data_IF_865538477776
#
_entry.id   IF_865538477776
#
_cell.length_a   1.000
_cell.length_b   1.000
_cell.length_c   1.000
_cell.angle_alpha   90.00
_cell.angle_beta   90.00
_cell.angle_gamma   90.00
#
_symmetry.space_group_name_H-M   'P 1'
#
loop_
_entity.id
_entity.type
_entity.pdbx_description
1 polymer ?
#
# COMPACT_ATOMS: atom_id res chain seq x y z
N UNK A 1 -57.44 5.28 36.76
CA UNK A 1 -56.66 5.99 37.73
C UNK A 1 -55.34 6.20 37.46
N UNK A 2 -54.92 7.34 36.68
CA UNK A 2 -54.66 8.88 37.07
C UNK A 2 -53.41 8.97 37.83
N UNK A 3 -52.22 9.59 37.56
CA UNK A 3 -52.63 10.74 36.14
C UNK A 3 -50.84 10.87 35.50
N UNK A 4 -51.05 11.89 34.56
CA UNK A 4 -50.53 12.61 33.44
C UNK A 4 -49.20 13.97 34.37
N UNK A 5 -48.61 13.96 34.18
CA UNK A 5 -47.35 15.51 34.43
C UNK A 5 -46.60 15.77 32.81
N UNK A 6 -47.39 16.30 32.03
CA UNK A 6 -46.34 16.96 30.87
C UNK A 6 -45.84 18.34 31.87
N UNK A 7 -44.56 18.37 31.29
CA UNK A 7 -44.32 20.14 31.15
C UNK A 7 -43.15 20.15 30.31
N UNK A 8 -43.90 20.53 28.81
CA UNK A 8 -43.24 21.91 27.97
C UNK A 8 -42.49 23.03 28.69
N UNK A 9 -41.43 23.14 28.29
CA UNK A 9 -41.12 24.85 27.82
C UNK A 9 -40.08 25.04 27.23
N UNK A 10 -40.59 25.74 26.02
CA UNK A 10 -40.39 26.83 25.29
C UNK A 10 -38.95 27.70 25.82
N UNK A 11 -38.13 28.18 24.41
CA UNK A 11 -37.54 29.55 24.10
C UNK A 11 -35.87 29.48 24.71
N UNK A 12 -35.28 29.83 23.88
CA UNK A 12 -35.28 30.82 22.24
C UNK A 12 -34.15 31.31 21.84
N UNK A 13 -33.95 31.33 20.63
CA UNK A 13 -32.69 31.88 19.41
C UNK A 13 -31.42 32.54 20.76
N UNK A 14 -30.61 32.57 19.84
CA UNK A 14 -29.01 33.11 20.16
C UNK A 14 -28.22 33.60 18.91
N UNK A 15 -28.35 34.48 18.09
CA UNK A 15 -27.60 35.03 16.84
C UNK A 15 -26.53 35.57 17.36
N UNK A 16 -25.36 35.15 17.36
CA UNK A 16 -24.04 36.41 16.94
C UNK A 16 -22.94 35.17 15.88
N UNK A 17 -22.55 36.16 14.82
CA UNK A 17 -22.23 37.08 14.24
C UNK A 17 -20.75 37.61 14.10
N UNK A 18 -19.86 37.26 13.01
CA UNK A 18 -18.99 37.88 12.90
C UNK A 18 -17.78 36.51 13.42
N UNK A 19 -16.69 36.65 12.09
CA UNK A 19 -16.08 37.21 11.19
C UNK A 19 -15.22 36.24 10.42
N UNK A 20 -15.45 37.04 8.44
CA UNK A 20 -14.45 36.60 7.66
C UNK A 20 -13.04 36.54 8.32
N UNK A 21 -12.61 35.65 8.43
CA UNK A 21 -11.13 35.40 8.33
C UNK A 21 -10.25 34.87 7.15
N UNK A 22 -9.70 35.93 5.68
CA UNK A 22 -9.26 35.47 5.30
C UNK A 22 -7.76 34.55 5.39
N UNK A 23 -8.07 33.04 4.96
CA UNK A 23 -6.79 32.25 4.65
C UNK A 23 -6.24 32.57 3.21
N UNK A 24 -4.85 32.82 2.70
CA UNK A 24 -4.29 33.16 1.71
C UNK A 24 -3.46 31.79 1.85
N UNK A 25 -3.84 30.86 0.29
CA UNK A 25 -3.29 29.35 -0.27
C UNK A 25 -1.91 30.36 -0.03
N UNK A 26 -0.58 29.30 -0.05
CA UNK A 26 0.42 29.26 -0.26
C UNK A 26 0.47 28.24 -1.76
N UNK A 27 1.12 28.95 -2.79
CA UNK A 27 1.50 28.27 -3.99
C UNK A 27 2.25 27.31 -3.66
N UNK A 28 2.43 26.47 -4.54
CA UNK A 28 3.69 25.71 -5.02
C UNK A 28 5.40 25.97 -4.74
N UNK A 29 5.85 25.89 -3.60
CA UNK A 29 7.36 25.80 -3.87
C UNK A 29 7.93 25.31 -4.83
N UNK A 30 8.64 25.86 -5.90
CA UNK A 30 9.69 25.47 -6.36
C UNK A 30 10.68 24.99 -6.08
N UNK A 31 11.33 24.15 -5.98
CA UNK A 31 13.03 23.85 -5.88
C UNK A 31 13.52 23.50 -6.75
N UNK A 32 14.32 24.56 -7.08
CA UNK A 32 15.27 24.36 -8.35
C UNK A 32 16.87 23.48 -7.54
N UNK A 33 17.28 22.67 -8.36
CA UNK A 33 18.28 22.34 -7.89
C UNK A 33 19.38 22.45 -9.22
N UNK A 34 20.28 23.18 -8.99
CA UNK A 34 21.65 23.50 -10.35
C UNK A 34 22.40 22.06 -10.29
N UNK A 35 22.75 22.02 -11.36
CA UNK A 35 23.99 21.13 -11.38
C UNK A 35 25.47 21.12 -11.00
N UNK A 36 26.02 20.43 -10.48
CA UNK A 36 27.52 19.99 -10.18
C UNK A 36 28.12 19.56 -11.41
N UNK A 37 29.33 20.50 -11.63
CA UNK A 37 30.04 20.25 -12.71
C UNK A 37 31.20 20.43 -12.31
N UNK A 38 32.07 18.86 -13.00
CA UNK A 38 33.36 18.97 -13.14
C UNK A 38 34.05 18.22 -12.07
N UNK A 39 34.88 17.10 -12.21
CA UNK A 39 36.43 17.93 -12.22
C UNK A 39 37.26 16.35 -12.83
N UNK A 40 37.92 16.29 -13.88
CA UNK A 40 38.97 15.10 -14.51
C UNK A 40 40.24 15.63 -13.60
N UNK A 41 40.64 14.15 -12.88
CA UNK A 41 42.17 14.03 -12.62
C UNK A 41 42.64 12.70 -13.34
N UNK A 42 44.19 13.09 -14.07
CA UNK A 42 44.15 12.06 -14.83
C UNK A 42 46.00 12.04 -14.35
N UNK A 43 46.35 11.22 -13.88
CA UNK A 43 48.00 10.68 -13.94
C UNK A 43 48.48 9.53 -13.41
N UNK A 44 48.79 8.43 -13.70
CA UNK A 44 50.12 7.97 -14.87
C UNK A 44 51.27 7.33 -14.00
N UNK A 45 51.57 6.12 -14.93
CA UNK A 45 52.24 5.33 -13.82
C UNK A 45 53.10 4.34 -15.24
N UNK A 46 54.21 4.55 -15.74
CA UNK A 46 55.05 3.69 -16.32
C UNK A 46 55.41 2.68 -15.92
N UNK A 47 55.52 1.52 -16.93
CA UNK A 47 56.57 0.30 -16.39
C UNK A 47 56.90 -0.71 -18.08
N UNK A 48 57.48 -1.21 -18.49
CA UNK A 48 58.00 -1.05 -19.61
C UNK A 48 58.30 -1.42 -20.58
N UNK A 49 58.99 -1.64 -22.00
CA UNK A 49 58.81 -1.99 -23.35
C UNK A 49 59.86 -3.44 -23.16
N UNK A 50 59.61 -4.83 -23.89
CA UNK A 50 60.42 -5.83 -24.13
C UNK A 50 60.35 -5.93 -25.59
N UNK A 51 61.81 -5.82 -25.93
CA UNK A 51 62.13 -5.94 -27.34
C UNK A 51 62.06 -7.20 -27.57
N UNK A 52 61.55 -7.56 -28.92
CA UNK A 52 62.15 -8.39 -29.57
C UNK A 52 62.52 -8.01 -31.43
N UNK A 53 63.57 -8.42 -31.92
CA UNK A 53 63.92 -8.40 -33.69
C UNK A 53 62.91 -8.78 -33.97
N UNK A 54 62.59 -8.34 -35.92
CA UNK A 54 63.61 -8.11 -36.14
C UNK A 54 63.47 -9.10 -37.68
N UNK A 55 62.49 -8.49 -38.52
CA UNK A 55 63.12 -8.78 -39.84
C UNK A 55 62.38 -7.97 -40.63
N UNK A 56 62.58 -7.89 -41.65
CA UNK A 56 61.76 -6.64 -42.82
C UNK A 56 61.89 -7.51 -43.94
N UNK A 57 60.81 -7.43 -44.99
CA UNK A 57 60.73 -7.53 -46.27
C UNK A 57 59.84 -6.99 -47.02
N UNK A 58 60.02 -6.37 -48.28
CA UNK A 58 59.94 -4.93 -48.82
C UNK A 58 58.45 -5.53 -50.09
N UNK A 59 58.36 -4.67 -50.11
CA UNK A 59 57.36 -3.90 -51.54
C UNK A 59 56.67 -5.12 -52.37
N UNK A 60 55.07 -4.25 -52.79
CA UNK A 60 55.27 -3.67 -53.76
C UNK A 60 53.65 -3.37 -54.05
N UNK A 61 53.51 -2.11 -55.20
CA UNK A 61 52.17 -1.20 -55.66
C UNK A 61 50.98 -2.46 -56.30
N UNK A 62 50.17 -1.81 -55.60
CA UNK A 62 48.80 -1.88 -56.74
C UNK A 62 48.22 -0.66 -56.46
N UNK A 63 46.83 0.12 -57.19
CA UNK A 63 46.66 1.12 -57.06
C UNK A 63 44.59 0.44 -57.29
N UNK A 64 43.87 1.05 -56.28
CA UNK A 64 42.36 0.71 -57.08
C UNK A 64 41.91 2.59 -56.13
N UNK A 65 41.06 3.65 -57.21
CA UNK A 65 40.77 4.65 -56.92
C UNK A 65 39.11 4.39 -56.77
N UNK A 66 38.74 4.62 -55.81
CA UNK A 66 37.50 5.81 -55.54
C UNK A 66 36.00 4.65 -55.54
N UNK A 67 34.82 5.28 -54.19
CA UNK A 67 33.62 5.07 -54.94
C UNK A 67 32.97 4.72 -53.56
N UNK A 68 32.23 6.32 -53.26
CA UNK A 68 31.42 6.50 -52.58
C UNK A 68 31.07 6.01 -51.20
N UNK A 69 30.94 7.04 -49.67
CA UNK A 69 30.87 7.08 -48.17
C UNK A 69 29.24 6.69 -48.29
N UNK A 70 28.59 5.94 -48.47
CA UNK A 70 27.31 5.57 -47.19
C UNK A 70 27.46 6.17 -46.19
N UNK A 71 27.25 6.69 -45.83
CA UNK A 71 26.82 7.64 -43.74
C UNK A 71 25.46 7.15 -44.02
N UNK A 72 25.52 5.81 -43.27
CA UNK A 72 24.10 5.55 -42.88
C UNK A 72 24.17 5.94 -41.50
N UNK A 73 23.07 6.61 -41.79
CA UNK A 73 22.55 7.68 -39.96
C UNK A 73 22.46 6.24 -39.31
N UNK A 74 22.51 5.74 -38.82
CA UNK A 74 22.14 4.54 -37.73
C UNK A 74 21.74 6.07 -36.53
N UNK A 75 19.94 5.78 -36.87
CA UNK A 75 19.61 6.64 -35.71
C UNK A 75 19.62 5.68 -34.32
N UNK A 76 20.32 5.54 -33.41
CA UNK A 76 20.42 5.07 -32.68
C UNK A 76 19.49 6.05 -31.59
N UNK A 77 18.32 6.36 -31.73
CA UNK A 77 16.90 6.81 -30.67
C UNK A 77 17.08 5.16 -29.95
N UNK A 78 17.89 4.52 -29.28
CA UNK A 78 17.83 4.36 -28.27
C UNK A 78 17.74 4.75 -27.12
N UNK A 79 16.63 4.87 -26.90
CA UNK A 79 16.20 5.11 -25.69
C UNK A 79 17.19 4.07 -24.24
N UNK A 80 18.46 4.55 -23.83
CA UNK A 80 18.64 3.73 -23.06
C UNK A 80 17.91 3.70 -21.93
N UNK A 81 17.24 2.53 -21.80
CA UNK A 81 16.85 2.24 -20.33
C UNK A 81 17.65 1.29 -19.65
N UNK A 82 18.51 2.27 -19.51
CA UNK A 82 19.06 1.34 -18.50
C UNK A 82 18.36 0.34 -17.25
N UNK A 83 18.60 -0.70 -17.11
CA UNK A 83 18.15 -1.76 -16.00
C UNK A 83 17.97 -0.52 -14.67
N UNK A 84 16.59 -1.14 -14.43
CA UNK A 84 16.08 -0.04 -12.87
C UNK A 84 17.43 -0.20 -12.11
N UNK A 85 17.23 0.53 -11.60
CA UNK A 85 18.13 1.24 -10.62
C UNK A 85 17.68 0.19 -9.69
N UNK A 86 16.24 0.25 -9.02
CA UNK A 86 15.66 -0.51 -7.64
C UNK A 86 14.42 -1.06 -8.27
N UNK A 87 14.35 -2.76 -8.05
CA UNK A 87 13.01 -3.69 -8.42
C UNK A 87 12.78 -3.76 -6.57
N UNK A 88 11.03 -3.61 -6.89
CA UNK A 88 10.90 -4.12 -5.78
C UNK A 88 9.54 -5.08 -5.70
N UNK A 89 8.82 -5.32 -4.43
CA UNK A 89 7.76 -6.10 -4.68
C UNK A 89 6.68 -5.38 -3.67
N UNK A 90 5.66 -5.34 -4.02
CA UNK A 90 4.30 -5.11 -3.55
C UNK A 90 3.59 -6.32 -3.15
N UNK A 91 2.98 -6.46 -2.07
CA UNK A 91 2.31 -7.49 -1.97
C UNK A 91 0.42 -7.34 -1.44
N UNK A 92 -0.15 -7.88 -1.36
CA UNK A 92 -1.34 -7.92 -1.10
C UNK A 92 -2.50 -9.15 -0.67
N UNK A 93 -3.29 -8.94 -0.28
CA UNK A 93 -3.87 -10.47 0.20
C UNK A 93 -5.57 -10.40 -0.25
N UNK A 94 -5.97 -9.29 -1.34
CA UNK A 94 -6.64 -9.37 -2.02
C UNK A 94 -6.66 -10.41 -3.33
N UNK A 95 -7.79 -11.01 -4.24
CA UNK A 95 -7.56 -11.29 -5.47
C UNK A 95 -7.25 -10.53 -6.85
N UNK A 96 -7.15 -11.29 -8.09
CA UNK A 96 -6.36 -9.88 -8.65
C UNK A 96 -7.13 -9.08 -9.33
N UNK A 97 -8.45 -9.67 -9.49
CA UNK A 97 -9.55 -8.77 -9.88
C UNK A 97 -10.35 -8.10 -9.15
N UNK A 98 -9.33 -7.44 -7.79
CA UNK A 98 -9.77 -6.52 -6.58
C UNK A 98 -9.78 -5.37 -7.64
N UNK A 99 -10.17 -4.32 -6.91
CA UNK A 99 -10.06 -2.92 -7.32
C UNK A 99 -9.19 -2.13 -6.94
N UNK A 100 -8.29 -3.09 -5.62
CA UNK A 100 -6.89 -2.87 -5.00
C UNK A 100 -5.90 -3.37 -5.69
N UNK A 101 -6.05 -4.39 -6.13
CA UNK A 101 -4.83 -4.76 -7.57
C UNK A 101 -4.88 -4.21 -8.60
N UNK A 102 -5.58 -3.46 -9.31
CA UNK A 102 -5.72 -2.60 -10.20
C UNK A 102 -5.26 -1.28 -9.69
N UNK A 103 -5.53 -0.39 -8.98
CA UNK A 103 -5.13 0.51 -8.33
C UNK A 103 -3.56 0.51 -8.55
N UNK A 104 -2.96 -0.67 -7.40
CA UNK A 104 -1.56 -1.10 -6.97
C UNK A 104 -0.95 -0.56 -8.38
N UNK A 105 -1.52 -1.96 -9.33
CA UNK A 105 -0.45 -2.19 -10.33
C UNK A 105 -0.61 -0.70 -11.46
N UNK A 106 -1.50 0.55 -11.45
CA UNK A 106 -1.49 1.49 -12.26
C UNK A 106 -0.62 2.38 -11.42
N UNK A 107 -0.95 2.50 -10.31
CA UNK A 107 -0.21 3.20 -9.39
C UNK A 107 1.70 2.89 -10.16
N UNK A 108 2.02 1.93 -9.39
CA UNK A 108 3.12 1.36 -9.72
C UNK A 108 3.79 1.22 -11.37
N UNK A 109 3.11 1.32 -12.10
CA UNK A 109 3.22 1.69 -13.73
C UNK A 109 3.41 3.37 -13.82
N UNK A 110 2.57 4.12 -13.31
CA UNK A 110 2.74 5.52 -13.23
C UNK A 110 4.27 6.37 -12.63
N UNK A 111 4.35 5.42 -11.68
CA UNK A 111 5.69 5.89 -10.72
C UNK A 111 6.76 5.32 -11.64
N UNK A 112 6.66 4.17 -12.29
CA UNK A 112 7.90 3.71 -13.51
C UNK A 112 8.02 4.53 -13.89
N UNK A 113 6.88 5.35 -14.32
CA UNK A 113 6.78 6.27 -15.89
C UNK A 113 7.95 7.71 -15.24
N UNK A 114 7.49 8.07 -14.83
CA UNK A 114 7.70 9.44 -13.51
C UNK A 114 9.31 9.30 -13.39
N UNK A 115 9.47 7.87 -12.70
CA UNK A 115 10.89 8.12 -12.61
C UNK A 115 11.84 7.60 -13.59
N UNK A 116 11.60 7.62 -14.88
CA UNK A 116 12.22 6.81 -16.23
C UNK A 116 12.72 5.38 -15.99
N UNK A 117 12.00 4.77 -15.21
CA UNK A 117 12.52 3.26 -15.42
C UNK A 117 13.24 2.53 -13.90
N UNK A 118 13.79 3.72 -13.28
CA UNK A 118 14.64 3.59 -12.34
C UNK A 118 13.79 3.28 -10.41
N UNK A 119 13.21 3.23 -10.84
CA UNK A 119 11.80 2.39 -9.47
C UNK A 119 11.03 1.44 -10.63
N UNK A 120 11.00 0.27 -10.47
CA UNK A 120 10.12 -0.84 -10.88
C UNK A 120 9.32 -1.50 -10.03
N UNK A 121 8.29 -1.72 -9.45
CA UNK A 121 7.58 -2.19 -8.59
C UNK A 121 6.85 -2.92 -9.30
N UNK A 122 6.70 -4.82 -8.91
CA UNK A 122 5.73 -5.62 -9.26
C UNK A 122 4.53 -5.91 -8.19
N UNK A 123 3.42 -5.51 -8.20
CA UNK A 123 2.56 -5.91 -7.66
C UNK A 123 2.18 -7.40 -7.74
N UNK A 124 1.67 -8.01 -6.47
CA UNK A 124 1.69 -9.47 -6.17
C UNK A 124 0.14 -9.98 -5.37
N UNK A 125 -0.95 -10.50 -6.11
CA UNK A 125 -2.21 -10.41 -5.54
C UNK A 125 -2.25 -11.53 -4.61
N UNK A 126 -2.75 -11.54 -3.79
CA UNK A 126 -3.25 -12.60 -2.90
C UNK A 126 -1.58 -13.05 -1.83
N UNK A 127 -1.05 -12.14 -1.56
CA UNK A 127 0.59 -12.19 -1.28
C UNK A 127 1.20 -13.25 -2.04
N UNK A 128 1.16 -13.37 -2.79
CA UNK A 128 2.13 -14.60 -3.98
C UNK A 128 2.08 -15.61 -3.24
N UNK A 129 0.90 -15.93 -3.16
CA UNK A 129 0.53 -17.65 -2.76
C UNK A 129 1.58 -17.44 -1.45
N UNK A 130 1.91 -17.07 -0.60
CA UNK A 130 2.66 -17.66 0.55
C UNK A 130 2.07 -17.90 1.60
N UNK A 131 3.05 -18.83 1.80
CA UNK A 131 2.63 -19.08 3.69
C UNK A 131 2.24 -19.21 4.85
N UNK A 132 1.29 -19.24 5.47
CA UNK A 132 0.68 -18.47 6.57
C UNK A 132 0.68 -16.90 6.46
N UNK A 133 0.26 -16.29 4.43
CA UNK A 133 -0.41 -15.36 4.15
C UNK A 133 -0.23 -13.96 4.59
N UNK A 134 -0.86 -13.25 5.18
CA UNK A 134 -0.73 -11.89 5.99
C UNK A 134 0.29 -11.48 7.29
N UNK A 135 0.61 -12.38 8.14
CA UNK A 135 1.50 -13.30 9.10
C UNK A 135 2.49 -12.92 9.05
N UNK A 136 2.89 -13.77 7.48
CA UNK A 136 3.94 -14.25 6.91
C UNK A 136 4.70 -12.72 5.78
N UNK A 137 3.85 -12.68 5.15
CA UNK A 137 3.75 -10.98 4.65
C UNK A 137 4.68 -10.03 5.58
N UNK A 138 4.07 -9.89 6.75
CA UNK A 138 3.96 -8.89 7.69
C UNK A 138 5.56 -9.41 8.48
N UNK A 139 5.76 -10.46 8.57
CA UNK A 139 7.40 -10.74 8.54
C UNK A 139 8.52 -10.56 7.72
N UNK A 140 8.16 -10.85 6.26
CA UNK A 140 9.06 -10.62 5.12
C UNK A 140 9.02 -8.73 5.11
N UNK A 141 8.14 -8.09 5.86
CA UNK A 141 8.33 -6.94 5.78
C UNK A 141 9.37 -6.26 6.36
N UNK A 142 9.44 -6.84 7.75
CA UNK A 142 10.11 -6.39 8.79
C UNK A 142 11.93 -7.33 8.64
N UNK A 143 11.37 -7.28 7.98
CA UNK A 143 12.90 -8.23 7.70
C UNK A 143 13.50 -7.35 6.57
N UNK A 144 12.90 -6.79 5.78
CA UNK A 144 13.18 -6.13 4.86
C UNK A 144 13.66 -7.02 3.30
N UNK A 145 12.70 -7.97 3.54
CA UNK A 145 12.90 -8.94 2.62
C UNK A 145 11.95 -8.90 1.57
N UNK A 146 10.83 -8.03 1.84
CA UNK A 146 9.77 -7.24 0.98
C UNK A 146 9.39 -5.88 1.17
N UNK A 147 9.12 -5.33 0.35
CA UNK A 147 9.66 -3.46 -0.04
C UNK A 147 8.20 -2.84 0.56
N UNK A 148 7.42 -3.61 -0.16
CA UNK A 148 5.80 -3.17 0.45
C UNK A 148 4.66 -3.82 0.64
N UNK A 149 3.96 -3.64 0.99
CA UNK A 149 2.99 -4.05 1.88
C UNK A 149 1.56 -3.56 1.90
N UNK A 150 0.63 -3.69 1.05
CA UNK A 150 -1.00 -3.27 2.14
C UNK A 150 -1.36 -4.04 3.08
N UNK A 151 -1.37 -3.86 3.86
CA UNK A 151 -2.24 -4.46 5.24
C UNK A 151 -3.23 -3.52 6.15
N UNK A 152 -4.26 -3.98 6.55
CA UNK A 152 -5.07 -3.34 7.20
C UNK A 152 -4.69 -3.34 9.17
N UNK A 153 -5.10 -1.91 9.27
CA UNK A 153 -4.56 -1.91 10.89
C UNK A 153 -4.75 -2.95 11.70
N UNK A 154 -5.83 -3.17 12.26
CA UNK A 154 -6.38 -4.87 12.63
C UNK A 154 -5.01 -5.98 13.06
N UNK A 155 -4.96 -6.35 11.62
CA UNK A 155 -3.60 -7.23 11.50
C UNK A 155 -2.01 -6.86 12.01
N UNK A 156 -2.01 -5.50 11.51
CA UNK A 156 -0.88 -5.14 11.90
C UNK A 156 -0.74 -4.48 13.21
N UNK A 157 -1.47 -4.46 14.17
CA UNK A 157 -1.95 -4.56 15.42
C UNK A 157 -1.07 -5.29 16.30
N UNK A 158 -0.14 -6.78 15.82
CA UNK A 158 0.44 -7.84 16.52
C UNK A 158 1.88 -7.25 16.39
N UNK A 159 1.93 -6.25 15.42
CA UNK A 159 3.44 -5.67 15.51
C UNK A 159 3.07 -4.14 16.30
N UNK A 160 2.37 -3.42 15.86
CA UNK A 160 2.22 -1.79 16.35
C UNK A 160 0.93 -2.19 16.94
N UNK A 161 0.57 -1.87 18.13
CA UNK A 161 -0.62 -2.26 19.18
C UNK A 161 -1.20 -1.31 18.83
N UNK A 162 -1.37 -0.08 18.52
CA UNK A 162 -1.99 1.41 18.45
C UNK A 162 -2.87 1.38 16.94
N UNK A 163 -2.28 0.54 16.42
CA UNK A 163 -2.41 0.35 14.84
C UNK A 163 -4.18 0.02 14.78
N UNK A 164 -4.92 -0.88 15.42
CA UNK A 164 -5.93 -1.57 15.40
C UNK A 164 -6.66 -0.22 16.20
N UNK A 165 -6.58 0.99 16.63
CA UNK A 165 -7.54 2.13 16.15
C UNK A 165 -8.23 2.53 15.44
N UNK A 166 -8.03 2.22 14.12
CA UNK A 166 -8.79 2.52 12.89
C UNK A 166 -9.92 1.66 12.50
N UNK A 167 -10.10 0.44 13.42
CA UNK A 167 -11.27 -0.15 13.46
C UNK A 167 -11.87 -0.28 14.84
N UNK A 168 -11.99 0.96 15.46
CA UNK A 168 -12.77 1.18 16.58
C UNK A 168 -14.21 0.94 15.81
N UNK A 169 -15.04 0.08 16.39
CA UNK A 169 -16.20 -0.03 16.28
C UNK A 169 -16.81 1.84 16.42
N UNK A 170 -17.81 1.61 15.34
CA UNK A 170 -19.02 2.83 15.62
C UNK A 170 -18.10 4.45 15.38
N UNK A 171 -16.79 4.33 15.13
CA UNK A 171 -15.74 5.70 16.10
C UNK A 171 -15.87 6.74 14.60
N UNK A 172 -16.01 6.06 13.35
CA UNK A 172 -16.19 6.98 12.45
C UNK A 172 -17.63 6.87 11.61
N UNK A 173 -17.96 7.71 10.47
CA UNK A 173 -19.89 7.83 10.71
C UNK A 173 -19.27 8.19 9.05
N UNK A 174 -18.38 8.49 8.43
CA UNK A 174 -18.10 8.88 6.92
C UNK A 174 -16.95 8.36 6.18
N UNK A 175 -16.63 7.97 5.43
CA UNK A 175 -15.50 7.91 4.11
C UNK A 175 -14.16 9.23 4.59
N UNK A 176 -15.36 10.47 4.58
CA UNK A 176 -14.55 11.53 4.63
C UNK A 176 -13.83 11.93 5.96
N UNK A 177 -14.55 11.16 6.77
CA UNK A 177 -13.90 11.86 7.93
C UNK A 177 -12.55 10.71 8.38
N UNK A 178 -12.58 9.42 8.02
CA UNK A 178 -11.60 8.37 7.65
C UNK A 178 -10.30 8.97 6.83
N UNK A 179 -10.66 9.68 5.87
CA UNK A 179 -9.43 9.96 5.62
C UNK A 179 -9.33 11.18 5.89
N UNK A 180 -9.92 12.27 6.32
CA UNK A 180 -9.18 13.29 7.34
C UNK A 180 -8.70 12.72 8.45
N UNK A 181 -8.66 12.15 8.95
CA UNK A 181 -8.12 11.51 10.57
C UNK A 181 -6.56 10.73 10.05
N UNK A 182 -6.83 10.01 9.10
CA UNK A 182 -5.72 9.21 8.24
C UNK A 182 -4.87 10.01 7.79
N UNK A 183 -4.91 11.22 7.05
CA UNK A 183 -3.89 12.38 6.49
C UNK A 183 -3.18 13.07 7.43
N UNK A 184 -4.06 13.00 8.81
CA UNK A 184 -3.84 14.27 9.53
C UNK A 184 -3.20 13.75 11.15
N UNK A 185 -3.51 14.45 11.81
CA UNK A 185 -2.73 14.13 12.89
C UNK A 185 -3.07 12.55 13.82
N UNK A 186 -3.59 11.80 13.22
CA UNK A 186 -4.07 10.16 13.35
C UNK A 186 -2.68 9.60 13.21
N UNK A 187 -2.83 9.87 11.49
CA UNK A 187 -1.78 9.43 10.58
C UNK A 187 -0.43 9.53 10.79
N UNK A 188 -0.15 10.72 11.71
CA UNK A 188 1.01 10.89 11.46
C UNK A 188 1.86 10.32 13.16
N UNK A 189 0.76 10.00 13.52
CA UNK A 189 1.05 9.40 15.09
C UNK A 189 0.99 7.72 14.97
N UNK A 190 0.29 7.37 13.95
CA UNK A 190 0.31 6.09 13.55
C UNK A 190 1.94 5.61 12.62
N UNK A 191 2.16 6.57 11.77
CA UNK A 191 3.74 6.72 11.10
C UNK A 191 4.48 6.59 12.15
N UNK A 192 4.69 7.31 12.90
CA UNK A 192 5.87 7.16 13.94
C UNK A 192 6.15 6.23 14.69
N UNK A 193 4.64 5.54 15.41
CA UNK A 193 4.88 4.13 16.10
C UNK A 193 5.17 2.90 15.11
N UNK A 194 4.43 3.10 13.64
CA UNK A 194 5.13 2.73 12.77
C UNK A 194 6.91 2.20 12.48
N UNK A 195 7.31 3.83 12.38
CA UNK A 195 8.69 3.71 12.21
C UNK A 195 9.32 3.42 13.52
N UNK A 196 8.73 3.49 14.55
CA UNK A 196 9.44 2.86 15.99
C UNK A 196 9.55 1.38 16.29
N UNK A 197 9.14 0.37 15.00
CA UNK A 197 8.92 -0.61 14.94
C UNK A 197 9.62 -1.34 13.53
N UNK A 198 10.38 -0.21 12.78
CA UNK A 198 11.16 -0.44 11.26
C UNK A 198 10.25 -0.42 10.30
N UNK A 199 8.88 -0.26 10.53
CA UNK A 199 8.17 -0.17 9.28
C UNK A 199 7.62 1.20 8.84
N UNK A 200 8.14 1.22 7.67
CA UNK A 200 7.46 3.15 7.34
C UNK A 200 5.83 3.17 6.00
N UNK A 201 5.36 3.66 7.40
CA UNK A 201 4.10 4.02 6.46
C UNK A 201 3.66 4.86 5.52
N UNK A 202 3.09 5.10 4.46
CA UNK A 202 2.62 6.27 3.36
C UNK A 202 2.14 7.08 4.00
N UNK A 203 2.40 8.46 4.15
CA UNK A 203 1.51 9.57 5.10
C UNK A 203 -0.19 9.42 4.53
N UNK A 204 0.16 9.71 2.93
CA UNK A 204 -0.85 10.04 2.40
C UNK A 204 -1.52 9.08 1.80
N UNK A 205 -2.51 9.32 0.94
CA UNK A 205 -3.19 7.89 -0.14
C UNK A 205 -3.70 6.67 0.82
N UNK A 206 -4.37 6.59 1.80
CA UNK A 206 -4.78 5.23 2.88
C UNK A 206 -5.87 4.60 2.16
N UNK A 207 -5.30 3.55 1.50
CA UNK A 207 -5.69 2.07 0.57
C UNK A 207 -7.28 1.75 1.32
N UNK A 208 -8.13 2.23 0.70
CA UNK A 208 -9.72 2.02 2.04
C UNK A 208 -9.95 0.60 1.67
N UNK A 209 -10.43 -0.29 2.91
CA UNK A 209 -10.89 -1.14 2.95
C UNK A 209 -12.54 -1.26 2.32
N UNK A 210 -12.79 -0.42 3.71
CA UNK A 210 -14.10 0.29 3.76
C UNK A 210 -14.70 0.15 5.03
N UNK A 211 -16.04 0.35 5.14
CA UNK A 211 -17.13 -0.06 6.70
C UNK A 211 -17.55 -1.64 6.55
N UNK A 212 -17.53 -1.73 7.32
CA UNK A 212 -17.24 -3.42 7.38
C UNK A 212 -18.90 -4.13 8.09
N UNK A 213 -19.52 -4.93 7.16
CA UNK A 213 -21.11 -5.56 7.49
C UNK A 213 -20.76 -7.15 7.99
N UNK A 214 -21.25 -7.07 8.71
CA UNK A 214 -21.98 -8.65 9.18
C UNK A 214 -22.55 -9.61 7.98
N UNK A 215 -22.22 -10.55 7.87
CA UNK A 215 -23.00 -11.69 6.77
C UNK A 215 -22.68 -12.89 7.78
N UNK A 216 -23.99 -13.68 7.22
CA UNK A 216 -23.74 -15.32 7.96
C UNK A 216 -24.30 -15.86 7.07
N UNK A 217 -24.27 -17.34 7.32
CA UNK A 217 -24.53 -18.36 6.51
C UNK A 217 -26.27 -18.81 6.86
N UNK A 218 -26.73 -18.39 7.39
CA UNK A 218 -28.19 -19.04 7.49
C UNK A 218 -29.10 -17.87 8.27
N UNK A 219 -28.57 -17.31 9.47
CA UNK A 219 -29.48 -16.21 10.33
C UNK A 219 -29.44 -14.64 9.90
N UNK A 220 -30.35 -14.38 9.74
CA UNK A 220 -30.04 -12.66 9.62
C UNK A 220 -29.66 -12.19 11.47
N UNK A 221 -29.18 -10.85 11.20
CA UNK A 221 -28.67 -10.18 12.26
C UNK A 221 -29.49 -8.86 12.41
N UNK A 222 -30.63 -8.33 13.36
CA UNK A 222 -31.20 -7.77 13.34
C UNK A 222 -30.76 -6.74 15.00
N UNK A 223 -30.73 -7.52 15.61
CA UNK A 223 -30.16 -6.59 16.81
C UNK A 223 -29.05 -7.35 17.33
N UNK A 224 -28.14 -7.30 18.32
CA UNK A 224 -26.87 -7.28 18.92
C UNK A 224 -27.14 -9.01 19.61
N UNK A 225 -28.25 -8.97 20.26
CA UNK A 225 -28.79 -10.60 20.60
C UNK A 225 -28.79 -11.78 19.83
N UNK A 226 -28.50 -11.19 17.99
CA UNK A 226 -28.81 -12.50 17.49
C UNK A 226 -27.53 -12.88 17.32
N UNK A 227 -26.42 -12.73 17.81
CA UNK A 227 -25.01 -13.29 17.66
C UNK A 227 -24.55 -13.45 18.68
N UNK A 228 -25.47 -13.46 19.92
CA UNK A 228 -24.85 -14.54 21.18
C UNK A 228 -24.74 -16.02 20.13
N UNK A 229 -23.22 -16.34 21.20
CA UNK A 229 -23.18 -18.34 20.69
C UNK A 229 -22.81 -18.70 19.13
N UNK A 230 -23.00 -17.28 18.37
CA UNK A 230 -22.37 -17.32 17.17
C UNK A 230 -20.91 -17.64 16.49
N UNK A 231 -20.58 -18.58 15.83
CA UNK A 231 -19.24 -18.07 15.58
C UNK A 231 -18.77 -17.87 14.20
N UNK A 232 -18.36 -16.56 15.03
CA UNK A 232 -17.95 -15.60 14.41
C UNK A 232 -16.97 -15.60 14.11
N UNK A 233 -16.35 -15.69 12.61
CA UNK A 233 -14.87 -15.44 11.80
C UNK A 233 -14.35 -14.24 11.94
N UNK A 234 -13.04 -13.92 12.60
CA UNK A 234 -12.58 -12.85 12.50
C UNK A 234 -11.42 -12.87 11.79
N UNK A 235 -10.67 -11.77 11.61
CA UNK A 235 -9.07 -11.93 10.73
C UNK A 235 -8.24 -12.18 12.53
N UNK A 236 -6.76 -11.82 12.19
CA UNK A 236 -6.24 -11.84 13.09
C UNK A 236 -5.54 -10.35 13.97
N UNK A 237 -6.53 -9.85 14.53
CA UNK A 237 -6.34 -8.51 15.38
C UNK A 237 -7.38 -9.10 16.69
N UNK A 238 -6.43 -8.31 17.65
CA UNK A 238 -6.95 -8.55 19.07
C UNK A 238 -8.59 -7.74 19.20
N UNK A 239 -8.74 -6.69 18.69
CA UNK A 239 -9.77 -5.70 18.38
C UNK A 239 -10.64 -6.72 18.37
N UNK A 240 -10.92 -7.15 17.10
CA UNK A 240 -11.76 -8.07 16.70
C UNK A 240 -12.44 -8.97 17.05
N UNK A 241 -11.41 -9.83 17.86
CA UNK A 241 -11.78 -11.20 18.95
C UNK A 241 -12.63 -10.31 20.10
N UNK A 242 -11.87 -8.79 20.39
CA UNK A 242 -12.57 -8.36 21.99
C UNK A 242 -14.39 -7.64 21.13
N UNK A 243 -14.22 -7.33 20.29
CA UNK A 243 -15.79 -6.67 19.81
C UNK A 243 -16.62 -7.74 19.82
N UNK A 244 -16.39 -8.91 19.28
CA UNK A 244 -16.95 -10.05 18.91
C UNK A 244 -17.31 -10.84 20.31
N UNK A 245 -16.34 -11.25 21.25
CA UNK A 245 -16.48 -11.56 22.53
C UNK A 245 -17.65 -10.42 23.26
N UNK A 246 -17.48 -9.06 23.17
CA UNK A 246 -18.16 -8.51 24.23
C UNK A 246 -19.86 -8.55 23.56
N UNK A 247 -19.68 -8.77 22.01
CA UNK A 247 -21.18 -9.18 21.57
C UNK A 247 -21.55 -10.52 22.25
N UNK A 248 -20.93 -11.06 22.66
CA UNK A 248 -21.39 -12.66 23.31
C UNK A 248 -21.26 -13.53 22.05
N UNK A 249 -20.78 -13.33 21.14
CA UNK A 249 -20.35 -14.19 19.95
C UNK A 249 -18.98 -15.40 20.35
N UNK A 250 -19.17 -16.06 19.69
CA UNK A 250 -17.38 -16.95 19.57
C UNK A 250 -16.42 -17.10 18.81
N UNK A 251 -16.28 -15.71 18.68
CA UNK A 251 -14.67 -15.38 17.42
C UNK A 251 -13.86 -16.31 17.20
N UNK A 252 -14.14 -16.58 16.28
CA UNK A 252 -12.55 -17.45 15.40
C UNK A 252 -11.62 -16.81 14.35
N UNK A 253 -10.53 -17.15 14.86
CA UNK A 253 -9.70 -16.49 14.11
C UNK A 253 -9.27 -17.55 12.60
N UNK A 254 -9.47 -17.17 11.71
CA UNK A 254 -9.46 -17.76 10.37
C UNK A 254 -8.46 -16.47 9.11
N UNK A 255 -7.81 -17.13 8.77
CA UNK A 255 -7.05 -16.22 7.38
C UNK A 255 -8.55 -16.01 6.21
N UNK A 256 -8.45 -14.84 5.68
CA UNK A 256 -8.98 -14.52 4.71
C UNK A 256 -9.32 -15.80 3.60
N UNK A 257 -7.77 -15.88 3.05
CA UNK A 257 -7.69 -17.57 2.21
C UNK A 257 -8.44 -18.62 2.25
N UNK A 258 -8.95 -18.78 3.85
CA UNK A 258 -9.54 -20.15 4.34
C UNK A 258 -10.81 -19.71 4.46
N UNK A 259 -11.88 -18.72 4.56
CA UNK A 259 -12.56 -18.22 4.78
C UNK A 259 -14.04 -18.46 4.22
N UNK A 260 -13.96 -18.93 2.90
CA UNK A 260 -14.97 -19.63 2.29
C UNK A 260 -14.70 -21.08 2.14
N UNK A 261 -13.64 -21.93 2.47
CA UNK A 261 -14.52 -23.02 3.09
C UNK A 261 -14.90 -23.42 4.59
N UNK A 262 -14.32 -22.35 4.87
CA UNK A 262 -14.62 -22.23 6.70
C UNK A 262 -15.91 -22.38 6.63
N UNK A 263 -16.71 -21.00 5.77
CA UNK A 263 -18.27 -20.97 5.43
C UNK A 263 -18.79 -22.22 5.17
N UNK A 264 -18.76 -22.43 4.03
CA UNK A 264 -18.83 -23.79 3.30
C UNK A 264 -19.37 -24.69 4.40
N UNK A 265 -18.13 -25.22 4.58
CA UNK A 265 -18.01 -26.20 5.72
C UNK A 265 -18.62 -26.29 7.07
N UNK A 266 -19.06 -24.87 7.38
CA UNK A 266 -20.02 -24.38 8.40
C UNK A 266 -18.77 -24.73 9.84
N UNK A 267 -18.14 -24.61 9.38
CA UNK A 267 -16.74 -24.12 10.55
C UNK A 267 -17.20 -22.65 11.47
N UNK A 268 -17.67 -22.22 10.84
CA UNK A 268 -18.19 -20.43 11.16
C UNK A 268 -19.46 -20.19 10.86
N UNK A 269 -19.87 -19.62 11.69
CA UNK A 269 -21.70 -19.56 11.34
C UNK A 269 -21.71 -17.77 10.49
N UNK A 270 -20.60 -17.03 10.26
CA UNK A 270 -20.90 -15.43 9.49
C UNK A 270 -19.08 -15.21 9.83
N UNK A 271 -19.35 -14.02 9.03
CA UNK A 271 -17.93 -12.96 8.84
C UNK A 271 -18.42 -12.04 9.22
N UNK A 272 -17.27 -11.20 8.81
CA UNK A 272 -17.37 -9.47 9.18
C UNK A 272 -16.44 -8.88 7.48
N UNK A 273 -16.42 -8.09 6.77
CA UNK A 273 -16.48 -7.29 5.57
C UNK A 273 -16.90 -6.27 4.95
N UNK A 274 -16.19 -5.25 4.35
CA UNK A 274 -16.95 -4.55 3.23
C UNK A 274 -17.95 -4.99 2.38
N UNK A 275 -19.18 -4.95 1.74
CA UNK A 275 -19.34 -5.23 0.64
C UNK A 275 -18.42 -6.00 -0.24
N UNK A 276 -17.51 -4.96 -0.84
CA UNK A 276 -16.61 -5.29 -1.97
C UNK A 276 -15.77 -6.89 -1.50
N UNK A 277 -15.31 -6.53 -0.33
CA UNK A 277 -14.55 -7.87 -0.13
C UNK A 277 -15.48 -9.30 -0.04
N UNK A 278 -16.64 -9.07 0.46
CA UNK A 278 -17.60 -9.96 0.67
C UNK A 278 -18.34 -10.69 -1.00
N UNK A 279 -17.84 -9.43 -1.88
CA UNK A 279 -18.41 -9.89 -3.38
C UNK A 279 -17.03 -10.55 -3.90
N UNK A 280 -16.43 -9.69 -4.02
CA UNK A 280 -14.85 -10.70 -4.88
C UNK A 280 -14.09 -11.64 -4.56
N UNK A 281 -14.58 -12.15 -3.17
CA UNK A 281 -14.29 -13.79 -2.05
C UNK A 281 -15.59 -14.58 -2.08
N UNK A 282 -16.53 -14.07 -2.92
CA UNK A 282 -18.13 -14.95 -2.98
C UNK A 282 -18.21 -15.02 -1.56
N UNK A 283 -18.44 -14.30 -0.38
CA UNK A 283 -18.47 -14.89 1.04
C UNK A 283 -20.33 -14.56 1.34
#
# INVERSE_FOLDING_TARGET
MGGVLDADAHAAAGHAGLSQGSSRRPGPRRYLCLPALGQTLARGGQHPAAQLRGEAVNATRRKLVFGTSAFTIVGCTGQSTSAPHWKARQFHNQPAQSHQHQFLSDLWAQVAKETGGRLQVTTYPQNNNLPGSDPGALELLQSGELEFFTLMGGILGRKVPVAEIQGMPFAFTSHAQVHRANDGALGEYLGRECAAKGIYRFQYGLLENGFRQISTVDKPVFIAEDLRGMRMRVPDGQMFRDVFTALESQPVTINIRELYAALKSRQVDGQENPLVITEVNRL
#
